data_IF_734472241783
#
_entry.id   IF_734472241783
#
_cell.length_a   1.000
_cell.length_b   1.000
_cell.length_c   1.000
_cell.angle_alpha   90.00
_cell.angle_beta   90.00
_cell.angle_gamma   90.00
#
_symmetry.space_group_name_H-M   'P 1'
#
loop_
_entity.id
_entity.type
_entity.pdbx_description
1 polymer ?
#
# COMPACT_ATOMS: atom_id res chain seq x y z
N UNK A 1 9.52 11.41 11.38
CA UNK A 1 9.25 10.10 10.24
C UNK A 1 9.52 8.92 10.74
N UNK A 2 10.98 8.38 10.35
CA UNK A 2 11.56 7.67 10.27
C UNK A 2 11.51 6.63 11.14
N UNK A 3 11.49 7.26 12.40
CA UNK A 3 11.45 6.79 14.14
C UNK A 3 10.00 6.47 14.79
N UNK A 4 8.91 6.67 13.49
CA UNK A 4 7.53 5.86 13.92
C UNK A 4 7.00 5.24 13.33
N UNK A 5 7.46 4.85 11.83
CA UNK A 5 7.44 3.71 11.22
C UNK A 5 7.97 2.22 11.33
N UNK A 6 7.02 1.38 11.43
CA UNK A 6 7.74 -0.06 11.95
C UNK A 6 8.04 -1.00 10.25
N UNK A 7 6.85 -0.24 9.24
CA UNK A 7 6.73 -0.99 8.07
C UNK A 7 6.92 0.19 6.87
N UNK A 8 7.92 -0.54 5.70
CA UNK A 8 8.43 0.31 4.71
C UNK A 8 7.30 1.07 3.80
N UNK A 9 5.82 0.17 3.68
CA UNK A 9 4.58 0.85 3.51
C UNK A 9 4.32 2.06 4.23
N UNK A 10 4.05 2.33 5.58
CA UNK A 10 4.06 3.29 6.01
C UNK A 10 4.48 4.57 5.67
N UNK A 11 5.59 4.03 5.74
CA UNK A 11 6.86 4.74 5.11
C UNK A 11 6.92 5.74 4.23
N UNK A 12 6.21 5.20 3.12
CA UNK A 12 5.95 5.46 1.46
C UNK A 12 4.56 6.21 1.64
N UNK A 13 3.67 6.55 2.77
CA UNK A 13 2.68 7.41 2.80
C UNK A 13 3.12 8.67 3.45
N UNK A 14 4.07 8.55 4.67
CA UNK A 14 4.39 9.37 5.42
C UNK A 14 5.66 10.13 5.34
N UNK A 15 6.63 9.57 4.21
CA UNK A 15 7.67 10.54 4.19
C UNK A 15 7.52 10.52 2.42
N UNK A 16 7.96 12.08 2.12
CA UNK A 16 7.50 12.51 0.66
C UNK A 16 8.19 11.84 0.09
N UNK A 17 9.42 12.06 -0.10
CA UNK A 17 10.55 11.40 -0.98
C UNK A 17 10.11 9.56 -1.09
N UNK A 18 9.65 8.95 -0.43
CA UNK A 18 9.51 7.65 -0.37
C UNK A 18 7.97 7.62 -1.41
N UNK A 19 6.93 8.56 -0.95
CA UNK A 19 5.72 9.17 -1.52
C UNK A 19 5.87 9.13 -3.07
N UNK A 20 6.45 9.33 -3.43
CA UNK A 20 6.57 10.26 -5.40
C UNK A 20 6.60 8.71 -5.80
N UNK A 21 7.61 7.38 -5.25
CA UNK A 21 7.49 6.40 -5.63
C UNK A 21 6.04 5.80 -5.62
N UNK A 22 5.55 5.69 -4.64
CA UNK A 22 4.54 4.99 -4.08
C UNK A 22 3.08 5.63 -4.51
N UNK A 23 2.94 7.31 -5.28
CA UNK A 23 2.00 7.48 -5.49
C UNK A 23 1.72 7.39 -7.47
N UNK A 24 2.65 6.47 -7.74
CA UNK A 24 2.42 5.85 -8.93
C UNK A 24 1.32 4.54 -8.76
N UNK A 25 1.23 3.88 -7.44
CA UNK A 25 0.09 2.68 -7.20
C UNK A 25 -0.90 3.61 -6.98
N UNK A 26 -1.24 4.57 -5.96
CA UNK A 26 -2.23 5.55 -5.66
C UNK A 26 -2.72 6.22 -6.85
N UNK A 27 -2.17 6.57 -8.16
CA UNK A 27 -3.09 7.53 -8.98
C UNK A 27 -4.06 6.58 -9.64
N UNK A 28 -4.57 5.81 -9.38
CA UNK A 28 -5.56 4.83 -9.68
C UNK A 28 -6.35 5.73 -9.64
N UNK A 29 -7.88 5.93 -10.21
CA UNK A 29 -9.35 6.27 -10.04
C UNK A 29 -10.31 5.60 -9.68
N UNK A 30 -10.01 3.94 -9.39
CA UNK A 30 -10.73 2.92 -9.42
C UNK A 30 -10.00 1.75 -9.09
N UNK A 31 -10.43 1.46 -8.09
CA UNK A 31 -9.46 -0.32 -7.90
C UNK A 31 -9.70 -1.26 -8.76
N UNK A 32 -9.24 -2.31 -8.68
CA UNK A 32 -9.49 -3.51 -9.65
C UNK A 32 -8.39 -4.46 -9.63
N UNK A 33 -8.28 -5.83 -9.84
CA UNK A 33 -7.72 -7.14 -9.45
C UNK A 33 -5.76 -6.26 -10.00
N UNK A 34 -6.16 -6.26 -11.25
CA UNK A 34 -4.75 -6.06 -11.83
C UNK A 34 -4.31 -4.92 -11.34
N UNK A 35 -4.57 -3.86 -11.10
CA UNK A 35 -3.77 -2.49 -10.17
C UNK A 35 -3.07 -2.58 -8.81
N UNK A 36 -3.13 -3.34 -8.33
CA UNK A 36 -2.00 -4.70 -7.55
C UNK A 36 -0.55 -4.07 -8.39
N UNK A 37 -0.85 -4.73 -9.98
CA UNK A 37 0.53 -4.61 -10.22
C UNK A 37 1.26 -3.29 -10.59
N UNK A 38 0.34 -1.79 -10.52
CA UNK A 38 0.57 -0.42 -10.79
C UNK A 38 1.82 -0.44 -9.36
N UNK A 39 2.77 -0.68 -9.63
CA UNK A 39 4.38 -0.17 -8.93
C UNK A 39 5.10 0.57 -9.89
N UNK A 40 5.49 1.28 -8.92
CA UNK A 40 7.25 1.92 -9.64
C UNK A 40 8.43 0.26 -8.98
N UNK A 41 9.45 0.33 -9.87
CA UNK A 41 9.95 -0.99 -10.15
C UNK A 41 11.08 -0.44 -8.69
N UNK A 42 11.07 0.56 -8.18
CA UNK A 42 11.91 1.59 -7.03
C UNK A 42 11.31 0.68 -5.65
N UNK A 43 9.73 1.35 -5.85
CA UNK A 43 8.69 0.93 -5.06
C UNK A 43 8.84 -0.71 -4.45
N UNK A 44 8.47 -1.39 -5.08
CA UNK A 44 8.79 -2.91 -4.75
C UNK A 44 9.56 -3.37 -4.19
N UNK A 45 10.81 -3.04 -4.88
CA UNK A 45 12.54 -3.27 -4.74
C UNK A 45 12.54 -3.53 -3.22
N UNK A 46 12.50 -1.89 -2.55
CA UNK A 46 12.80 -1.45 -1.43
C UNK A 46 12.22 -2.17 -0.31
N UNK A 47 10.81 -1.88 -0.65
CA UNK A 47 9.77 -2.60 0.39
C UNK A 47 9.95 -4.05 0.27
N UNK A 48 10.01 -4.82 -0.63
CA UNK A 48 10.70 -6.37 -0.67
C UNK A 48 11.73 -6.73 0.20
N UNK A 49 12.83 -5.58 -0.26
CA UNK A 49 14.07 -5.92 0.59
C UNK A 49 14.17 -5.74 1.78
N UNK A 50 13.31 -4.40 2.26
CA UNK A 50 13.16 -4.42 3.53
C UNK A 50 12.81 -5.54 4.08
N UNK A 51 11.33 -5.98 4.17
CA UNK A 51 10.73 -7.63 4.53
C UNK A 51 11.51 -8.51 4.69
N UNK A 52 12.17 -9.11 3.56
CA UNK A 52 13.33 -10.25 3.12
C UNK A 52 14.45 -10.27 4.42
N UNK A 53 14.86 -8.97 4.54
CA UNK A 53 16.41 -8.56 5.41
C UNK A 53 15.31 -8.62 6.82
N UNK A 54 14.29 -8.46 7.32
CA UNK A 54 13.79 -8.65 8.18
C UNK A 54 13.25 -10.40 8.65
N UNK A 55 12.81 -10.76 7.71
CA UNK A 55 12.87 -12.39 7.61
C UNK A 55 13.59 -12.93 8.35
N UNK A 56 14.88 -12.54 7.38
CA UNK A 56 16.56 -13.76 7.12
C UNK A 56 16.81 -13.32 8.78
N UNK A 57 16.92 -12.07 9.19
CA UNK A 57 16.97 -11.49 10.34
C UNK A 57 17.05 -12.35 11.46
N UNK A 58 15.56 -12.38 11.25
CA UNK A 58 14.19 -13.04 12.73
C UNK A 58 15.16 -14.55 12.06
N UNK A 59 15.36 -15.09 11.64
CA UNK A 59 16.10 -16.93 11.39
C UNK A 59 14.86 -17.11 10.99
N UNK A 60 14.10 -16.40 9.73
CA UNK A 60 12.75 -17.50 9.35
C UNK A 60 13.23 -18.26 7.87
N UNK A 61 12.62 -19.99 8.30
CA UNK A 61 12.72 -21.04 7.53
C UNK A 61 12.47 -19.92 5.88
N UNK A 62 13.22 -20.66 4.84
CA UNK A 62 13.22 -20.68 3.34
C UNK A 62 11.83 -20.93 3.11
N UNK A 63 11.18 -22.16 3.50
CA UNK A 63 9.63 -22.19 3.17
C UNK A 63 8.68 -21.17 3.49
N UNK A 64 9.07 -20.09 4.64
CA UNK A 64 8.03 -19.31 5.22
C UNK A 64 8.27 -18.06 3.98
N UNK A 65 9.74 -17.78 3.96
CA UNK A 65 9.74 -16.55 2.66
C UNK A 65 9.17 -17.07 1.36
N UNK A 66 9.40 -18.52 0.83
CA UNK A 66 8.54 -18.85 -0.31
C UNK A 66 7.23 -18.44 -0.15
N UNK A 67 6.38 -18.96 0.52
CA UNK A 67 4.97 -18.89 1.32
C UNK A 67 4.71 -16.97 0.90
N UNK A 68 5.35 -16.48 1.69
CA UNK A 68 5.51 -15.04 1.56
C UNK A 68 5.26 -14.55 0.08
N UNK A 69 5.75 -15.19 -0.70
CA UNK A 69 6.47 -14.56 -2.32
C UNK A 69 4.89 -14.72 -2.85
N UNK A 70 4.61 -15.51 -2.20
CA UNK A 70 3.24 -16.49 -3.53
C UNK A 70 1.58 -15.88 -2.16
N UNK A 71 1.85 -15.35 -1.46
CA UNK A 71 0.86 -15.41 -0.40
C UNK A 71 0.29 -13.72 -0.41
N UNK A 72 1.25 -13.03 -0.26
CA UNK A 72 1.66 -11.47 -0.56
C UNK A 72 0.88 -10.74 -1.83
N UNK A 73 1.11 -11.09 -2.88
CA UNK A 73 0.85 -11.06 -4.62
C UNK A 73 -1.10 -11.43 -4.30
N UNK A 74 -1.30 -12.47 -3.95
CA UNK A 74 -2.65 -13.10 -3.74
C UNK A 74 -3.55 -12.02 -3.09
N UNK A 75 -3.17 -11.95 -1.90
CA UNK A 75 -3.92 -10.64 -0.82
C UNK A 75 -3.73 -9.46 -1.70
N UNK A 76 -2.73 -8.98 -2.28
CA UNK A 76 -2.45 -7.60 -2.98
C UNK A 76 -3.79 -8.05 -4.36
N UNK A 77 -4.26 -8.84 -5.25
CA UNK A 77 -4.81 -8.68 -6.28
C UNK A 77 -6.68 -9.16 -5.26
N UNK A 78 -6.58 -9.64 -4.30
CA UNK A 78 -8.15 -9.12 -3.63
C UNK A 78 -8.24 -8.47 -3.14
N UNK A 79 -7.41 -7.80 -2.44
CA UNK A 79 -7.52 -6.17 -2.13
C UNK A 79 -7.71 -5.06 -2.54
N UNK A 80 -7.55 -5.02 -3.91
CA UNK A 80 -7.69 -4.35 -5.24
C UNK A 80 -8.64 -4.67 -5.99
N UNK A 81 -9.53 -5.62 -5.75
CA UNK A 81 -10.77 -6.28 -6.64
C UNK A 81 -12.02 -5.16 -6.16
N UNK A 82 -12.39 -4.99 -7.62
CA UNK A 82 -13.77 -4.03 -6.85
C UNK A 82 -14.89 -4.36 -6.60
N UNK A 83 -15.16 -5.65 -5.58
CA UNK A 83 -16.29 -6.02 -5.03
C UNK A 83 -16.82 -5.79 -4.06
N UNK A 84 -17.70 -5.40 -3.94
CA UNK A 84 -18.13 -5.44 -2.54
C UNK A 84 -18.32 -6.09 -1.56
N UNK A 85 -17.43 -6.18 -0.73
CA UNK A 85 -16.64 -7.85 0.24
C UNK A 85 -17.58 -7.48 1.32
N UNK A 86 -18.12 -8.28 2.08
CA UNK A 86 -18.31 -7.93 3.51
C UNK A 86 -17.36 -8.80 4.22
N UNK A 87 -16.29 -8.27 4.53
CA UNK A 87 -15.43 -9.45 5.69
C UNK A 87 -15.52 -9.62 6.98
N UNK A 88 -16.47 -9.15 7.77
CA UNK A 88 -16.90 -9.10 9.18
C UNK A 88 -15.17 -9.09 9.62
N UNK A 89 -15.07 -10.16 10.66
CA UNK A 89 -14.53 -10.24 11.63
C UNK A 89 -13.18 -10.49 11.07
N UNK A 90 -12.65 -10.52 9.51
CA UNK A 90 -11.59 -10.94 9.38
C UNK A 90 -10.59 -9.95 9.08
N UNK A 91 -11.25 -8.58 9.10
CA UNK A 91 -10.83 -7.36 9.04
C UNK A 91 -10.24 -6.88 9.99
N UNK A 92 -9.94 -7.86 11.42
CA UNK A 92 -9.48 -7.66 12.02
C UNK A 92 -8.00 -8.38 12.25
N UNK A 93 -7.73 -9.34 11.23
CA UNK A 93 -6.83 -10.00 11.22
C UNK A 93 -5.93 -9.98 9.76
N UNK A 94 -6.69 -9.73 8.20
CA UNK A 94 -6.10 -9.75 7.08
C UNK A 94 -6.45 -8.17 6.65
N UNK A 95 -5.66 -8.09 5.79
CA UNK A 95 -6.02 -6.95 4.93
C UNK A 95 -6.93 -7.36 4.03
N UNK A 96 -8.40 -6.65 3.67
CA UNK A 96 -9.17 -7.02 3.02
C UNK A 96 -9.51 -5.92 1.70
N UNK A 97 -10.68 -6.18 1.09
CA UNK A 97 -10.91 -5.15 0.07
C UNK A 97 -11.32 -3.66 0.51
N UNK A 98 -12.55 -4.27 1.92
CA UNK A 98 -13.17 -3.52 2.80
C UNK A 98 -11.91 -2.36 2.89
N UNK A 99 -11.21 -2.33 3.95
CA UNK A 99 -9.64 -1.57 4.53
C UNK A 99 -9.06 -1.42 3.66
N UNK A 100 -8.85 -1.64 2.34
CA UNK A 100 -7.66 -1.38 1.36
C UNK A 100 -8.51 -0.13 0.43
N UNK A 101 -9.79 -0.38 0.47
CA UNK A 101 -10.68 0.81 -0.32
C UNK A 101 -10.65 2.19 0.56
N UNK A 102 -10.23 1.97 1.83
CA UNK A 102 -10.24 3.05 2.42
C UNK A 102 -8.87 3.56 2.70
N UNK A 103 -7.82 2.59 2.30
CA UNK A 103 -6.35 3.23 2.23
C UNK A 103 -5.90 4.00 0.88
N UNK A 104 -7.00 3.42 0.12
CA UNK A 104 -6.79 4.22 -1.74
C UNK A 104 -7.87 5.66 -1.85
N UNK A 105 -7.92 5.86 -0.77
CA UNK A 105 -8.83 7.64 -0.85
C UNK A 105 -8.01 8.46 -0.98
N UNK A 106 -8.69 9.36 -2.25
CA UNK A 106 -7.92 10.70 -2.32
C UNK A 106 -7.81 11.31 -0.83
N UNK A 107 -8.74 11.31 0.14
CA UNK A 107 -8.70 11.84 1.28
C UNK A 107 -7.41 11.38 2.32
N UNK A 108 -6.58 12.25 2.49
CA UNK A 108 -5.40 11.98 3.57
C UNK A 108 -5.73 11.22 4.92
N UNK A 109 -6.53 11.69 5.56
CA UNK A 109 -6.96 11.28 6.80
C UNK A 109 -8.09 10.24 6.96
N UNK A 110 -8.24 9.55 5.65
CA UNK A 110 -8.51 8.21 5.53
C UNK A 110 -7.88 7.05 4.83
N UNK A 111 -7.16 8.23 3.42
CA UNK A 111 -5.82 7.08 3.29
C UNK A 111 -4.80 6.60 3.77
N UNK A 112 -3.81 7.50 4.36
CA UNK A 112 -3.23 7.19 5.48
C UNK A 112 -3.50 6.66 6.62
N UNK A 113 -4.11 4.78 6.40
CA UNK A 113 -4.76 4.45 7.26
C UNK A 113 -4.56 3.62 6.52
N UNK A 114 -5.04 2.02 7.15
CA UNK A 114 -4.22 0.43 6.90
C UNK A 114 -3.31 0.05 5.85
N UNK A 115 -2.21 0.51 6.56
CA UNK A 115 -0.80 0.53 5.86
C UNK A 115 -0.73 -1.17 5.59
N UNK A 116 -1.24 -1.96 6.61
CA UNK A 116 -0.57 -3.97 6.56
C UNK A 116 -1.19 -4.42 5.08
N UNK A 117 -0.08 -4.76 4.55
CA UNK A 117 -0.28 -5.18 3.36
C UNK A 117 -0.76 -6.72 3.64
N UNK A 118 -0.45 -7.31 4.51
CA UNK A 118 -1.08 -8.76 4.26
C UNK A 118 -2.42 -8.93 5.83
N UNK A 119 -1.56 -8.35 7.10
CA UNK A 119 -1.83 -8.37 8.46
C UNK A 119 -2.32 -6.92 8.40
N UNK A 120 -3.38 -6.95 9.67
CA UNK A 120 -3.45 -5.93 10.38
C UNK A 120 -3.06 -5.26 11.72
N UNK A 121 -1.88 -6.49 12.32
CA UNK A 121 -1.72 -6.34 13.72
C UNK A 121 -0.88 -5.42 13.86
N UNK A 122 -0.03 -4.37 12.67
CA UNK A 122 0.61 -3.10 12.64
C UNK A 122 -0.37 -2.23 13.09
N UNK A 123 -1.51 -1.67 12.13
CA UNK A 123 -2.24 -0.77 12.41
C UNK A 123 -3.21 -0.64 13.34
N UNK A 124 -3.41 -1.93 13.86
CA UNK A 124 -4.21 -2.36 15.23
C UNK A 124 -3.31 -1.21 16.23
N UNK A 125 -1.97 -1.69 16.25
CA UNK A 125 -0.85 -1.57 17.04
C UNK A 125 -0.45 -0.21 17.38
N UNK A 126 -0.36 0.62 16.10
CA UNK A 126 0.02 2.34 16.07
C UNK A 126 -1.34 2.30 15.78
N UNK A 127 -2.47 2.13 15.47
CA UNK A 127 -3.95 2.93 15.54
C UNK A 127 -4.32 3.32 14.61
N UNK A 128 -3.67 3.22 13.41
CA UNK A 128 -3.72 3.28 11.76
C UNK A 128 -5.29 2.49 11.24
N UNK A 129 -5.42 1.58 11.75
CA UNK A 129 -6.80 0.78 11.13
C UNK A 129 -8.12 2.02 11.40
N UNK A 130 -8.81 1.73 10.12
CA UNK A 130 -9.91 2.38 9.86
C UNK A 130 -10.78 1.85 9.11
N UNK A 131 -12.46 1.54 9.24
CA UNK A 131 -13.08 0.84 9.22
C UNK A 131 -14.14 1.63 9.76
N UNK A 132 -14.93 2.76 9.15
CA UNK A 132 -16.08 3.67 9.50
C UNK A 132 -17.14 2.97 9.22
N UNK A 133 -18.51 2.70 10.28
CA UNK A 133 -19.61 2.61 9.69
C UNK A 133 -20.27 3.34 8.70
N UNK A 134 -19.68 3.66 7.18
CA UNK A 134 -20.53 4.47 6.49
C UNK A 134 -19.59 3.71 4.83
N UNK A 135 -20.57 4.12 3.57
CA UNK A 135 -19.92 4.00 2.41
C UNK A 135 -18.59 4.13 2.61
N UNK A 136 -17.84 3.44 1.95
CA UNK A 136 -16.22 3.49 1.53
C UNK A 136 -16.08 4.61 0.20
N UNK A 137 -14.82 5.03 0.41
CA UNK A 137 -14.75 6.33 -0.47
C UNK A 137 -15.40 6.02 -1.99
N UNK A 138 -15.56 6.98 -2.57
CA UNK A 138 -15.80 6.92 -4.28
C UNK A 138 -14.68 7.53 -4.81
N UNK A 139 -14.08 8.56 -4.25
CA UNK A 139 -13.07 9.03 -4.93
C UNK A 139 -11.49 8.33 -4.49
N UNK A 140 -11.30 7.41 -5.10
CA UNK A 140 -10.37 7.34 -4.81
C UNK A 140 -8.91 7.39 -6.35
N UNK A 141 -7.88 7.05 -5.34
CA UNK A 141 -6.74 8.55 -6.28
C UNK A 141 -5.48 8.83 -4.71
N UNK A 142 -4.90 9.78 -5.82
CA UNK A 142 -4.21 10.85 -5.26
C UNK A 142 -4.43 12.22 -5.63
N UNK A 143 -3.88 13.37 -5.07
CA UNK A 143 -4.24 14.35 -5.85
C UNK A 143 -3.26 14.98 -6.41
N UNK A 144 -1.79 14.25 -6.48
CA UNK A 144 -0.37 14.67 -7.65
C UNK A 144 -0.92 14.15 -8.72
N UNK A 145 -0.34 15.37 -9.68
CA UNK A 145 -0.55 15.10 -10.92
C UNK A 145 0.31 13.65 -11.64
N UNK A 146 0.11 12.64 -11.36
CA UNK A 146 0.94 11.70 -11.88
C UNK A 146 0.39 11.20 -13.45
N UNK A 147 1.40 11.17 -14.13
CA UNK A 147 0.75 11.21 -15.94
C UNK A 147 0.43 9.91 -16.09
N UNK A 148 -0.22 9.93 -17.20
CA UNK A 148 -1.28 8.58 -17.59
C UNK A 148 -0.40 7.80 -18.51
N UNK A 149 0.71 8.43 -19.28
CA UNK A 149 1.71 7.11 -19.73
C UNK A 149 2.52 6.28 -18.67
N UNK A 150 2.98 5.42 -19.60
CA UNK A 150 3.84 4.11 -18.56
C UNK A 150 5.27 5.13 -18.63
N UNK A 151 5.66 5.49 -19.22
CA UNK A 151 7.51 6.60 -19.61
C UNK A 151 6.85 7.70 -18.35
N UNK A 152 5.65 8.35 -18.77
CA UNK A 152 5.48 9.46 -17.35
C UNK A 152 5.56 8.91 -16.10
N UNK A 153 4.87 7.93 -15.86
CA UNK A 153 4.69 7.33 -14.25
C UNK A 153 6.35 6.79 -14.50
N UNK A 154 7.20 6.14 -15.08
CA UNK A 154 8.61 5.98 -14.40
C UNK A 154 9.40 6.83 -14.33
N UNK A 155 9.30 8.03 -15.20
CA UNK A 155 9.94 9.37 -15.04
C UNK A 155 9.38 10.01 -13.53
N UNK A 156 8.12 9.92 -13.45
CA UNK A 156 7.67 10.61 -12.24
C UNK A 156 8.11 11.05 -10.69
N UNK A 157 8.45 10.03 -10.22
CA UNK A 157 9.16 10.27 -8.61
C UNK A 157 10.75 11.37 -8.75
N UNK A 158 11.02 10.99 -9.84
CA UNK A 158 12.38 11.83 -10.22
C UNK A 158 12.14 13.31 -10.85
N UNK A 159 11.11 13.55 -11.43
CA UNK A 159 10.51 14.74 -11.58
C UNK A 159 9.77 15.31 -10.39
N UNK A 160 9.12 14.55 -9.60
CA UNK A 160 8.63 15.30 -8.70
C UNK A 160 9.59 15.66 -7.66
N UNK A 161 10.57 14.89 -7.80
CA UNK A 161 11.74 15.57 -6.70
C UNK A 161 12.37 16.96 -7.36
N UNK A 162 12.62 16.82 -8.10
CA UNK A 162 13.26 18.32 -8.73
C UNK A 162 11.93 19.65 -8.89
N UNK A 163 10.88 19.25 -8.99
CA UNK A 163 10.17 20.24 -9.01
C UNK A 163 9.90 20.89 -7.62
N UNK A 164 10.38 19.79 -6.33
CA UNK A 164 9.99 20.41 -5.19
C UNK A 164 10.63 21.62 -4.64
N UNK A 165 11.67 21.73 -5.56
CA UNK A 165 12.78 22.77 -4.80
C UNK A 165 12.47 24.37 -5.80
#
# INVERSE_FOLDING_TARGET
>A
VLFRSNDAHRTAHEWWPAWCWHAVHHSVTKLWFVNTGRFHLFDSLWKSTFALSLALLAGAPKEIVMWVLVITPFIGFLTHCNVDMRCGWINWVFNTPQLHRWHHSQVPEEGNRNYGENLMIWDIIFGTRLLPNRRPPLDIGCSDPVPKQFLGQLAYPVMAWFKAK
#
